data_IF_321996302475
#
_entry.id   IF_321996302475
#
_cell.length_a   1.000
_cell.length_b   1.000
_cell.length_c   1.000
_cell.angle_alpha   90.00
_cell.angle_beta   90.00
_cell.angle_gamma   90.00
#
_symmetry.space_group_name_H-M   'P 1'
#
loop_
_entity.id
_entity.type
_entity.pdbx_description
1 polymer ?
#
# COMPACT_ATOMS: atom_id res chain seq x y z
N UNK A 1 7.04 -32.67 -15.08
CA UNK A 1 6.43 -32.30 -13.85
C UNK A 1 7.10 -30.92 -13.19
N UNK A 2 6.29 -29.83 -13.49
CA UNK A 2 6.95 -28.46 -13.44
C UNK A 2 5.77 -28.17 -11.88
N UNK A 3 6.36 -27.97 -10.85
CA UNK A 3 5.18 -27.50 -9.45
C UNK A 3 6.07 -26.13 -8.87
N UNK A 4 5.54 -25.28 -9.29
CA UNK A 4 5.23 -23.66 -8.63
C UNK A 4 6.09 -23.50 -7.33
N UNK A 5 6.38 -22.59 -6.98
CA UNK A 5 7.23 -21.98 -5.97
C UNK A 5 6.63 -22.05 -4.79
N UNK A 6 5.26 -21.81 -4.89
CA UNK A 6 4.11 -21.89 -3.43
C UNK A 6 3.90 -23.21 -3.11
N UNK A 7 4.04 -23.97 -2.18
CA UNK A 7 3.34 -24.89 -1.97
C UNK A 7 2.18 -24.95 -0.40
N UNK A 8 1.78 -23.42 -0.85
CA UNK A 8 1.09 -22.67 -0.25
C UNK A 8 -0.66 -23.61 -0.12
N UNK A 9 -1.12 -23.75 -1.16
CA UNK A 9 -2.35 -24.57 -1.09
C UNK A 9 -2.33 -25.88 -0.90
N UNK A 10 -0.86 -26.89 -1.14
CA UNK A 10 -1.07 -28.08 -0.27
C UNK A 10 -0.90 -28.16 0.82
N UNK A 11 -0.99 -27.41 1.88
CA UNK A 11 -1.35 -27.70 3.30
C UNK A 11 -2.00 -26.95 3.97
N UNK A 12 -3.22 -27.17 5.08
CA UNK A 12 -4.33 -26.62 5.41
C UNK A 12 -3.64 -24.88 6.49
N UNK A 13 -3.88 -24.26 5.91
CA UNK A 13 -3.36 -22.85 6.85
C UNK A 13 -3.46 -23.49 8.20
N UNK A 14 -4.74 -23.79 8.51
CA UNK A 14 -4.43 -24.60 10.25
C UNK A 14 -3.36 -25.79 10.69
N UNK A 15 -2.98 -26.32 9.55
CA UNK A 15 -2.23 -27.24 10.06
C UNK A 15 -0.67 -26.39 10.07
N UNK A 16 -0.48 -25.42 8.77
CA UNK A 16 0.96 -24.40 9.01
C UNK A 16 1.48 -23.50 10.58
N UNK A 17 -0.47 -23.01 10.87
CA UNK A 17 -0.20 -22.59 12.12
C UNK A 17 0.00 -23.22 13.45
N UNK A 18 -0.87 -24.51 13.88
CA UNK A 18 -0.40 -25.73 14.89
C UNK A 18 0.98 -25.85 14.72
N UNK A 19 1.64 -26.33 13.59
CA UNK A 19 2.84 -26.80 13.52
C UNK A 19 4.15 -25.35 14.13
N UNK A 20 3.49 -23.70 13.65
CA UNK A 20 4.02 -22.89 14.14
C UNK A 20 4.56 -22.75 15.33
N UNK A 21 2.97 -22.87 15.90
CA UNK A 21 2.42 -22.14 17.51
C UNK A 21 3.32 -23.38 18.43
N UNK A 22 3.10 -24.78 17.83
CA UNK A 22 4.47 -25.82 18.35
C UNK A 22 5.55 -25.68 18.76
N UNK A 23 5.83 -24.77 17.50
CA UNK A 23 7.77 -24.66 17.25
C UNK A 23 8.08 -23.40 18.17
N UNK A 24 6.95 -22.57 18.17
CA UNK A 24 6.96 -21.04 19.29
C UNK A 24 6.24 -20.80 19.88
N UNK A 25 6.08 -21.78 21.17
CA UNK A 25 5.06 -21.45 22.31
C UNK A 25 5.20 -20.22 22.74
N UNK A 26 5.90 -19.61 22.68
CA UNK A 26 6.25 -18.34 23.48
C UNK A 26 5.76 -17.40 23.08
N UNK A 27 4.95 -17.30 21.48
CA UNK A 27 4.78 -16.38 20.50
C UNK A 27 2.85 -16.56 20.56
N UNK A 28 2.17 -17.01 21.23
CA UNK A 28 1.23 -17.34 21.17
C UNK A 28 0.45 -15.83 21.33
N UNK A 29 1.46 -14.98 21.86
CA UNK A 29 0.65 -13.10 22.18
C UNK A 29 1.68 -12.28 21.28
N UNK A 30 2.42 -12.73 20.55
CA UNK A 30 3.52 -12.04 19.68
C UNK A 30 3.18 -12.27 18.24
N UNK A 31 4.16 -11.82 17.48
CA UNK A 31 3.90 -11.88 15.95
C UNK A 31 5.09 -12.33 15.28
N UNK A 32 4.80 -12.52 13.82
CA UNK A 32 5.69 -12.97 12.52
C UNK A 32 6.12 -11.99 11.39
N UNK A 33 7.52 -11.67 11.42
CA UNK A 33 7.63 -11.61 9.64
C UNK A 33 7.38 -12.21 8.78
N UNK A 34 6.92 -11.90 8.02
CA UNK A 34 6.06 -12.20 6.66
C UNK A 34 6.81 -11.44 5.65
N UNK A 35 6.33 -11.75 3.89
CA UNK A 35 6.59 -11.31 2.84
C UNK A 35 5.54 -11.85 2.04
N UNK A 36 4.78 -11.25 1.31
CA UNK A 36 4.06 -12.18 -0.21
C UNK A 36 4.41 -11.69 -1.34
N UNK A 37 5.04 -12.01 -2.26
CA UNK A 37 5.51 -11.07 -3.76
C UNK A 37 4.49 -12.17 -4.78
N UNK A 38 4.37 -11.79 -5.47
CA UNK A 38 4.38 -11.93 -7.23
C UNK A 38 5.41 -11.32 -7.90
N UNK A 39 6.24 -12.64 -9.07
CA UNK A 39 6.78 -12.43 -10.25
C UNK A 39 5.84 -13.08 -11.69
N UNK A 40 6.28 -12.73 -12.75
CA UNK A 40 6.02 -12.74 -14.09
C UNK A 40 6.33 -12.05 -14.88
N UNK A 41 6.07 -12.31 -15.91
CA UNK A 41 6.54 -11.95 -17.49
C UNK A 41 5.80 -10.60 -17.72
N UNK A 42 6.47 -9.46 -18.56
CA UNK A 42 5.38 -8.54 -18.91
C UNK A 42 4.72 -8.89 -20.38
N UNK A 43 4.85 -9.79 -21.24
CA UNK A 43 4.55 -10.06 -22.53
C UNK A 43 4.99 -8.95 -23.24
N UNK A 44 6.16 -8.96 -23.01
CA UNK A 44 7.50 -7.53 -23.87
C UNK A 44 8.54 -7.71 -24.21
N UNK A 45 9.53 -7.74 -24.80
CA UNK A 45 11.21 -7.99 -24.76
C UNK A 45 11.48 -6.61 -25.25
N UNK A 46 12.72 -6.67 -24.31
CA UNK A 46 13.63 -5.28 -25.51
C UNK A 46 14.28 -6.38 -26.37
N UNK A 47 14.69 -5.40 -27.86
CA UNK A 47 15.76 -5.71 -28.39
C UNK A 47 16.40 -4.67 -29.49
N UNK A 48 17.36 -4.80 -29.71
CA UNK A 48 18.25 -3.90 -30.34
C UNK A 48 18.22 -3.87 -31.81
N UNK A 49 17.40 -4.97 -32.07
CA UNK A 49 17.20 -5.54 -33.62
C UNK A 49 16.21 -4.77 -34.10
N UNK A 50 14.88 -4.16 -33.29
CA UNK A 50 14.11 -2.92 -34.41
C UNK A 50 14.67 -1.88 -35.62
N UNK A 51 15.90 -2.25 -35.00
CA UNK A 51 16.49 -0.56 -36.04
C UNK A 51 17.14 -1.77 -36.80
N UNK A 52 17.99 -2.74 -36.73
CA UNK A 52 18.95 -3.71 -37.58
C UNK A 52 17.41 -4.13 -38.62
N UNK A 53 16.59 -4.69 -37.74
CA UNK A 53 15.62 -5.30 -39.14
C UNK A 53 14.79 -4.47 -39.86
N UNK A 54 14.70 -3.02 -39.78
CA UNK A 54 14.10 -2.07 -40.50
C UNK A 54 13.82 -1.13 -41.04
N UNK A 55 15.55 -0.93 -40.72
CA UNK A 55 16.39 0.32 -41.92
C UNK A 55 16.09 1.19 -42.06
N UNK A 56 14.82 1.92 -41.67
CA UNK A 56 14.19 3.28 -42.00
C UNK A 56 13.13 2.93 -42.80
N UNK A 57 12.30 1.92 -42.69
CA UNK A 57 10.60 1.83 -42.68
C UNK A 57 9.91 2.64 -41.62
N UNK A 58 9.38 3.06 -42.07
CA UNK A 58 7.92 3.62 -40.90
C UNK A 58 7.37 2.61 -39.91
N UNK A 59 7.43 2.74 -38.97
CA UNK A 59 7.00 1.90 -38.07
C UNK A 59 5.99 2.30 -37.36
N UNK A 60 5.49 3.65 -37.53
CA UNK A 60 4.66 4.38 -36.38
C UNK A 60 3.07 3.78 -36.10
N UNK A 61 3.03 2.93 -37.83
CA UNK A 61 1.14 2.71 -37.29
C UNK A 61 1.78 1.10 -36.50
N UNK A 62 2.71 0.47 -35.83
CA UNK A 62 3.19 -0.70 -35.64
C UNK A 62 2.88 -0.70 -34.22
N UNK A 63 1.28 -0.50 -33.61
CA UNK A 63 1.75 -0.57 -32.53
C UNK A 63 2.04 -1.52 -31.17
N UNK A 64 2.67 -2.75 -31.80
CA UNK A 64 2.89 -3.78 -30.94
C UNK A 64 4.49 -3.20 -30.55
N UNK A 65 4.50 -2.12 -30.85
CA UNK A 65 6.51 -1.90 -30.96
C UNK A 65 6.48 -0.39 -30.15
N UNK A 66 7.25 -0.41 -29.70
CA UNK A 66 7.92 0.86 -28.73
C UNK A 66 9.59 1.33 -29.44
N UNK A 67 10.47 1.82 -29.23
CA UNK A 67 11.50 2.06 -29.61
C UNK A 67 12.38 1.16 -29.09
N UNK A 68 11.95 0.52 -28.44
CA UNK A 68 13.40 -0.66 -28.17
C UNK A 68 12.65 -1.85 -27.37
N UNK A 69 11.22 -1.74 -27.60
CA UNK A 69 10.63 -2.90 -26.98
C UNK A 69 9.58 -3.69 -27.36
N UNK A 70 9.52 -4.88 -28.23
CA UNK A 70 8.71 -5.85 -28.83
C UNK A 70 7.64 -6.23 -27.70
N UNK A 71 5.80 -6.53 -27.92
CA UNK A 71 5.43 -6.88 -27.18
C UNK A 71 4.82 -8.17 -28.08
N UNK A 72 4.93 -9.23 -27.49
CA UNK A 72 4.01 -10.20 -27.82
C UNK A 72 3.03 -10.87 -27.43
N UNK A 73 2.43 -10.52 -26.47
CA UNK A 73 1.50 -10.59 -25.13
C UNK A 73 0.73 -9.03 -25.06
N UNK A 74 -0.68 -9.08 -25.27
CA UNK A 74 -1.31 -7.58 -25.05
C UNK A 74 -1.44 -7.26 -23.47
N UNK A 75 -1.09 -6.83 -22.69
CA UNK A 75 -0.75 -6.12 -21.85
C UNK A 75 -2.45 -6.12 -20.77
N UNK A 76 -3.26 -6.29 -21.53
CA UNK A 76 -4.49 -6.48 -21.08
C UNK A 76 -4.76 -7.85 -20.42
N UNK A 77 -4.11 -8.86 -21.28
CA UNK A 77 -4.39 -10.67 -21.21
C UNK A 77 -3.36 -10.78 -19.60
N UNK A 78 -2.73 -9.78 -19.61
CA UNK A 78 -1.75 -9.94 -18.43
C UNK A 78 -2.42 -9.34 -17.27
N UNK A 79 -3.29 -8.26 -17.02
CA UNK A 79 -4.43 -7.61 -16.06
C UNK A 79 -4.23 -7.97 -14.93
N UNK A 80 -4.68 -9.54 -14.61
CA UNK A 80 -4.64 -10.36 -13.37
C UNK A 80 -3.16 -10.13 -12.28
N UNK A 81 -2.51 -9.62 -12.91
CA UNK A 81 -1.18 -8.97 -12.00
C UNK A 81 -1.59 -8.19 -11.25
N UNK A 82 -2.03 -6.89 -11.31
CA UNK A 82 -2.28 -5.69 -10.86
C UNK A 82 -3.38 -6.19 -10.05
N UNK A 83 -4.44 -6.60 -10.39
CA UNK A 83 -5.82 -7.55 -9.41
C UNK A 83 -4.76 -8.05 -8.09
N UNK A 84 -3.82 -9.18 -8.45
CA UNK A 84 -3.29 -9.95 -7.12
C UNK A 84 -2.42 -9.03 -6.79
N UNK A 85 -2.22 -7.86 -7.02
CA UNK A 85 -1.14 -7.63 -6.37
C UNK A 85 -2.18 -5.94 -5.43
N UNK A 86 -2.96 -5.54 -5.93
CA UNK A 86 -4.00 -5.04 -5.12
C UNK A 86 -4.46 -5.79 -4.02
N UNK A 87 -4.55 -7.20 -4.48
CA UNK A 87 -5.46 -7.97 -3.57
C UNK A 87 -4.46 -8.42 -2.00
N UNK A 88 -3.46 -8.35 -2.69
CA UNK A 88 -2.42 -8.68 -1.42
C UNK A 88 -1.83 -7.38 -0.77
N UNK A 89 -2.45 -6.57 -1.46
CA UNK A 89 -2.11 -5.18 -0.45
C UNK A 89 -2.87 -5.20 0.41
N UNK A 90 -4.13 -5.45 -0.04
CA UNK A 90 -5.42 -4.90 0.83
C UNK A 90 -5.44 -6.31 1.90
N UNK A 91 -5.07 -7.31 1.68
CA UNK A 91 -5.25 -8.58 2.88
C UNK A 91 -3.87 -7.77 3.78
N UNK A 92 -2.82 -7.24 3.34
CA UNK A 92 -1.58 -6.69 4.02
C UNK A 92 -2.17 -5.85 4.93
N UNK A 93 -2.22 -4.50 4.71
CA UNK A 93 -3.16 -3.44 4.99
C UNK A 93 -3.93 -3.66 6.05
N UNK A 94 -4.88 -4.93 5.85
CA UNK A 94 -6.02 -5.50 7.28
C UNK A 94 -5.26 -5.92 8.35
N UNK A 95 -4.27 -6.93 8.06
CA UNK A 95 -3.98 -7.75 9.26
C UNK A 95 -2.50 -7.38 9.42
N UNK A 96 -1.94 -6.95 8.55
CA UNK A 96 -0.18 -6.73 8.96
C UNK A 96 0.17 -4.90 9.22
N UNK A 97 1.07 -4.98 9.69
CA UNK A 97 1.85 -3.40 10.19
C UNK A 97 3.01 -3.39 8.80
N UNK A 98 3.69 -2.25 8.56
CA UNK A 98 4.52 -2.47 7.47
C UNK A 98 5.64 -2.72 8.37
N UNK A 99 6.58 -3.34 7.38
CA UNK A 99 8.40 -3.51 8.00
C UNK A 99 9.16 -3.44 6.84
N UNK A 100 10.14 -2.37 6.64
CA UNK A 100 11.04 -1.89 5.67
C UNK A 100 10.54 -2.91 4.38
N UNK A 101 10.73 -3.90 3.73
CA UNK A 101 10.15 -4.30 2.70
C UNK A 101 9.17 -5.80 3.24
N UNK A 102 9.12 -6.04 4.28
CA UNK A 102 7.84 -7.15 4.89
C UNK A 102 6.69 -6.52 5.57
N UNK A 103 6.29 -7.53 6.53
CA UNK A 103 5.10 -7.03 6.79
C UNK A 103 5.73 -8.05 8.61
N UNK A 104 5.11 -7.09 9.26
CA UNK A 104 4.60 -7.89 10.54
C UNK A 104 2.98 -8.20 11.22
N UNK A 105 2.71 -9.66 11.14
CA UNK A 105 1.22 -10.43 10.94
C UNK A 105 1.37 -10.88 12.64
N UNK A 106 0.24 -10.48 13.61
CA UNK A 106 0.40 -11.09 15.13
C UNK A 106 -0.47 -12.41 14.48
N UNK A 107 0.21 -13.39 15.47
CA UNK A 107 0.39 -14.97 15.21
C UNK A 107 -1.24 -14.78 15.63
N UNK A 108 -2.14 -14.40 16.16
CA UNK A 108 -3.80 -14.60 16.19
C UNK A 108 -4.18 -14.37 15.21
N UNK A 109 -3.78 -13.84 13.87
CA UNK A 109 -4.54 -13.56 12.84
C UNK A 109 -3.65 -14.28 11.03
N UNK A 110 -2.95 -15.43 11.71
CA UNK A 110 -1.83 -16.37 10.87
C UNK A 110 -2.67 -16.74 9.98
N UNK A 111 -3.83 -17.75 10.47
CA UNK A 111 -4.64 -18.91 10.00
C UNK A 111 -5.10 -17.78 9.27
N UNK A 112 -6.42 -16.66 9.37
CA UNK A 112 -6.88 -16.00 8.57
C UNK A 112 -6.30 -15.46 7.47
N UNK A 113 -4.79 -15.15 7.47
CA UNK A 113 -3.49 -14.72 6.68
C UNK A 113 -3.62 -15.15 5.55
N UNK A 114 -3.00 -16.59 6.03
CA UNK A 114 -3.08 -17.59 5.63
C UNK A 114 -3.76 -18.57 4.60
N UNK A 115 -5.23 -18.25 5.01
CA UNK A 115 -6.55 -18.58 3.98
C UNK A 115 -6.61 -17.53 2.84
N UNK A 116 -6.40 -16.79 3.23
CA UNK A 116 -6.76 -15.49 2.07
C UNK A 116 -5.51 -15.23 1.24
N UNK A 117 -4.57 -15.65 1.71
CA UNK A 117 -3.40 -16.10 0.70
C UNK A 117 -3.06 -16.97 -0.13
N UNK A 118 -3.66 -18.24 0.35
CA UNK A 118 -4.01 -19.65 -0.51
C UNK A 118 -5.64 -19.17 -1.69
N UNK A 119 -6.17 -18.11 -1.28
CA UNK A 119 -7.38 -18.10 -2.51
C UNK A 119 -6.40 -17.21 -3.21
N UNK A 120 -5.89 -15.90 -2.81
CA UNK A 120 -5.32 -14.99 -3.93
C UNK A 120 -4.46 -16.05 -4.45
N UNK A 121 -3.61 -16.80 -3.87
CA UNK A 121 -2.67 -17.84 -5.06
C UNK A 121 -3.40 -18.35 -6.06
N UNK A 122 -4.62 -19.01 -5.88
CA UNK A 122 -5.88 -19.61 -6.43
C UNK A 122 -5.93 -18.96 -7.79
N UNK A 123 -6.53 -17.71 -7.21
CA UNK A 123 -6.54 -16.69 -7.95
C UNK A 123 -6.05 -16.25 -9.31
N UNK A 124 -4.29 -16.22 -8.52
CA UNK A 124 -3.41 -15.72 -9.93
C UNK A 124 -3.00 -17.05 -10.52
N UNK A 125 -2.67 -18.46 -10.08
CA UNK A 125 -2.45 -19.22 -11.08
C UNK A 125 -3.88 -19.25 -12.14
N UNK A 126 -5.34 -19.29 -11.89
CA UNK A 126 -6.68 -19.25 -13.05
C UNK A 126 -6.32 -17.92 -13.64
N UNK A 127 -5.16 -16.92 -13.30
CA UNK A 127 -5.35 -15.82 -14.46
C UNK A 127 -4.36 -16.14 -15.28
N UNK A 128 -2.79 -17.10 -15.00
CA UNK A 128 -1.99 -17.47 -15.49
C UNK A 128 -2.61 -18.71 -16.61
N UNK A 129 -3.52 -19.39 -16.04
CA UNK A 129 -3.99 -20.60 -17.07
C UNK A 129 -4.84 -19.95 -17.75
N UNK A 130 -5.64 -18.75 -17.74
CA UNK A 130 -6.62 -18.27 -18.76
C UNK A 130 -5.57 -17.70 -20.09
N UNK A 131 -4.47 -17.28 -19.65
CA UNK A 131 -3.64 -16.42 -20.30
C UNK A 131 -3.21 -17.63 -21.58
N UNK A 132 -2.95 -18.77 -20.77
CA UNK A 132 -1.99 -19.95 -21.29
C UNK A 132 -3.17 -20.68 -21.72
N UNK A 133 -4.28 -21.03 -22.11
CA UNK A 133 -5.25 -21.76 -22.37
C UNK A 133 -5.90 -20.98 -24.27
N UNK A 134 -5.62 -19.52 -24.25
CA UNK A 134 -5.51 -18.41 -25.38
C UNK A 134 -3.99 -18.13 -26.09
N UNK A 135 -2.98 -19.17 -25.49
CA UNK A 135 -2.06 -18.41 -25.60
C UNK A 135 -1.11 -18.21 -27.09
N UNK A 136 -1.31 -18.55 -28.43
CA UNK A 136 -1.28 -18.78 -29.56
C UNK A 136 -2.25 -17.66 -29.99
N UNK A 137 -3.68 -17.80 -29.32
CA UNK A 137 -4.36 -16.92 -29.70
C UNK A 137 -4.05 -15.55 -29.80
N UNK A 138 -3.68 -14.71 -28.50
CA UNK A 138 -2.74 -13.60 -28.30
C UNK A 138 -1.73 -13.63 -28.84
N UNK A 139 -0.78 -14.77 -29.09
CA UNK A 139 0.49 -14.08 -30.22
C UNK A 139 0.05 -13.69 -30.85
N UNK A 140 -0.58 -14.34 -32.14
CA UNK A 140 -1.51 -14.12 -33.39
C UNK A 140 -2.05 -12.65 -33.54
N UNK A 141 -2.80 -12.20 -32.73
CA UNK A 141 -3.90 -11.15 -32.50
C UNK A 141 -2.19 -9.96 -32.30
N UNK A 142 -0.79 -9.64 -31.51
CA UNK A 142 -0.37 -9.01 -31.95
C UNK A 142 0.56 -9.07 -33.01
N UNK A 143 0.52 -10.31 -33.77
CA UNK A 143 1.31 -10.16 -35.16
C UNK A 143 0.44 -9.29 -36.00
N UNK A 144 -1.30 -9.45 -36.02
CA UNK A 144 -1.94 -9.13 -36.88
C UNK A 144 -2.12 -7.57 -36.56
N UNK A 145 -2.04 -7.41 -36.06
CA UNK A 145 -1.77 -5.89 -35.05
C UNK A 145 -0.80 -5.04 -35.60
N UNK A 146 0.45 -5.83 -35.96
CA UNK A 146 1.25 -5.30 -36.00
C UNK A 146 2.26 -6.56 -37.11
N UNK A 147 1.84 -6.62 -38.76
CA UNK A 147 2.04 -7.48 -39.54
C UNK A 147 3.69 -7.37 -39.51
N UNK A 148 4.54 -6.21 -39.85
CA UNK A 148 5.77 -6.10 -40.33
C UNK A 148 6.56 -6.79 -38.96
N UNK A 149 6.15 -7.14 -37.92
CA UNK A 149 6.62 -7.19 -36.47
C UNK A 149 6.63 -8.76 -36.65
N UNK A 150 6.01 -9.50 -37.14
CA UNK A 150 5.66 -10.89 -37.05
C UNK A 150 6.46 -11.78 -36.80
N UNK A 151 7.40 -11.75 -37.27
CA UNK A 151 8.85 -12.52 -37.56
C UNK A 151 9.46 -12.51 -35.80
N UNK A 152 9.73 -11.04 -35.55
CA UNK A 152 10.51 -10.36 -35.02
C UNK A 152 9.99 -10.95 -33.21
N UNK A 153 8.60 -10.82 -33.23
CA UNK A 153 7.42 -11.13 -32.32
C UNK A 153 8.06 -12.75 -31.68
N UNK A 154 7.83 -13.76 -33.59
CA UNK A 154 7.64 -14.97 -33.42
C UNK A 154 9.08 -15.08 -32.54
N UNK A 155 10.20 -14.71 -32.89
CA UNK A 155 11.89 -14.95 -32.25
C UNK A 155 12.19 -14.50 -30.81
N UNK A 156 11.27 -13.89 -30.23
CA UNK A 156 11.07 -12.82 -28.99
C UNK A 156 10.11 -13.35 -28.13
N UNK A 157 9.13 -14.40 -28.49
CA UNK A 157 7.99 -14.39 -27.59
C UNK A 157 8.92 -15.77 -26.59
N UNK A 158 7.98 -15.91 -25.65
CA UNK A 158 8.36 -17.03 -25.27
C UNK A 158 7.97 -18.76 -25.43
N UNK A 159 8.82 -19.47 -25.11
CA UNK A 159 7.97 -20.60 -25.24
C UNK A 159 6.92 -20.88 -24.10
N UNK A 160 5.75 -21.78 -24.27
CA UNK A 160 4.52 -21.34 -23.83
C UNK A 160 4.98 -22.45 -22.07
N UNK A 161 6.36 -22.93 -21.86
CA UNK A 161 6.70 -23.37 -20.62
C UNK A 161 7.32 -22.60 -20.00
N UNK A 162 8.28 -21.40 -20.48
CA UNK A 162 9.05 -20.72 -20.15
C UNK A 162 7.89 -19.31 -19.48
N UNK A 163 6.65 -19.46 -20.28
CA UNK A 163 6.25 -18.73 -19.89
C UNK A 163 5.52 -18.71 -18.70
N UNK A 164 5.18 -20.01 -18.56
CA UNK A 164 4.39 -20.75 -17.55
C UNK A 164 5.17 -20.36 -15.67
N UNK A 165 6.73 -20.68 -16.40
CA UNK A 165 7.83 -20.74 -15.24
C UNK A 165 8.33 -19.66 -14.99
N UNK A 166 7.85 -18.80 -15.97
CA UNK A 166 8.08 -17.00 -15.68
C UNK A 166 7.21 -16.76 -14.41
N UNK A 167 6.02 -16.77 -13.97
CA UNK A 167 5.46 -16.36 -12.95
C UNK A 167 5.27 -16.88 -11.76
N UNK A 168 5.72 -16.16 -10.79
CA UNK A 168 5.73 -17.10 -9.42
C UNK A 168 4.81 -16.27 -8.11
N UNK A 169 4.44 -17.24 -7.23
CA UNK A 169 4.02 -16.50 -6.06
C UNK A 169 4.54 -17.29 -5.01
N UNK A 170 5.54 -16.01 -3.93
CA UNK A 170 6.10 -16.62 -2.85
C UNK A 170 5.73 -16.19 -1.68
N UNK A 171 5.68 -16.60 -1.46
CA UNK A 171 5.21 -16.36 0.46
C UNK A 171 6.52 -16.60 1.51
N UNK A 172 7.42 -15.99 2.07
CA UNK A 172 8.12 -16.17 2.79
C UNK A 172 8.22 -16.88 3.88
N UNK A 173 9.47 -17.62 4.47
CA UNK A 173 8.44 -18.35 6.04
C UNK A 173 8.46 -17.11 6.88
N UNK A 174 7.85 -17.61 7.89
CA UNK A 174 7.23 -16.96 9.57
C UNK A 174 7.88 -16.99 10.20
N UNK A 175 8.84 -15.60 9.92
CA UNK A 175 10.25 -15.37 11.09
C UNK A 175 9.51 -15.22 12.73
N UNK A 176 9.86 -15.91 13.77
CA UNK A 176 9.26 -15.53 14.93
C UNK A 176 9.77 -14.09 15.00
N UNK A 177 8.90 -13.14 15.59
CA UNK A 177 9.23 -11.99 16.52
C UNK A 177 7.99 -11.50 17.56
N UNK A 178 9.34 -10.89 18.12
CA UNK A 178 8.77 -10.34 19.25
C UNK A 178 9.39 -8.64 20.08
N UNK A 179 8.86 -8.17 19.83
CA UNK A 179 9.30 -6.87 20.00
C UNK A 179 10.04 -6.43 21.59
N UNK A 180 9.44 -7.63 22.74
CA UNK A 180 10.29 -7.26 23.88
C UNK A 180 11.36 -7.83 23.78
N UNK A 181 11.88 -8.44 22.75
CA UNK A 181 13.28 -9.36 22.53
C UNK A 181 14.17 -8.75 21.27
N UNK A 182 14.07 -7.45 21.02
CA UNK A 182 14.78 -6.67 20.40
C UNK A 182 15.29 -5.50 21.20
N UNK A 183 16.63 -5.41 21.65
CA UNK A 183 17.09 -5.27 22.14
C UNK A 183 17.14 -3.14 21.70
N UNK A 184 16.32 -2.18 22.75
CA UNK A 184 16.76 -1.01 22.17
C UNK A 184 15.40 -0.44 22.29
N UNK A 185 15.05 0.53 23.22
CA UNK A 185 13.51 1.18 23.34
C UNK A 185 13.40 2.01 21.90
N UNK A 186 14.61 2.15 20.96
CA UNK A 186 13.84 2.68 19.32
C UNK A 186 12.89 1.62 18.28
N UNK A 187 13.63 0.87 18.72
CA UNK A 187 12.50 -0.17 17.86
C UNK A 187 11.53 -0.50 17.87
N UNK A 188 11.29 -0.38 19.43
CA UNK A 188 9.76 -0.47 19.74
C UNK A 188 8.71 0.69 19.39
N UNK A 189 9.20 2.18 20.05
CA UNK A 189 8.90 3.24 19.17
C UNK A 189 8.56 3.01 18.04
N UNK A 190 9.20 3.14 16.71
CA UNK A 190 9.12 2.69 15.00
C UNK A 190 8.24 1.68 15.56
N UNK A 191 7.48 0.54 16.09
CA UNK A 191 6.66 -0.16 15.82
C UNK A 191 5.10 0.51 16.35
N UNK A 192 5.22 1.17 17.15
CA UNK A 192 4.40 1.74 17.90
C UNK A 192 3.76 2.68 16.92
N UNK A 193 4.44 3.44 16.63
CA UNK A 193 4.44 4.74 15.17
C UNK A 193 4.17 4.03 14.02
N UNK A 194 4.57 3.39 13.69
CA UNK A 194 4.05 2.51 12.12
C UNK A 194 2.62 2.20 12.40
N UNK A 195 2.17 1.16 13.14
CA UNK A 195 0.90 1.22 13.20
C UNK A 195 -0.13 2.32 13.41
N UNK A 196 0.11 3.45 14.10
CA UNK A 196 -0.22 5.11 14.04
C UNK A 196 -0.65 5.16 12.46
N UNK A 197 0.48 5.42 11.77
CA UNK A 197 0.93 5.80 10.17
C UNK A 197 -0.11 4.73 9.51
N UNK A 198 0.06 3.28 9.60
CA UNK A 198 -1.20 2.57 8.89
C UNK A 198 -2.58 3.03 9.34
N UNK A 199 -2.43 2.84 10.47
CA UNK A 199 -3.95 3.40 10.66
C UNK A 199 -4.11 5.04 10.03
N UNK A 200 -3.63 5.46 9.96
CA UNK A 200 -3.90 7.23 9.33
C UNK A 200 -4.22 7.01 8.06
N UNK A 201 -3.00 6.16 7.29
CA UNK A 201 -3.17 6.50 5.98
C UNK A 201 -4.35 5.57 5.46
N UNK A 202 -4.83 4.58 5.96
CA UNK A 202 -6.09 3.84 5.89
C UNK A 202 -7.64 4.74 5.99
N UNK A 203 -7.83 5.38 7.13
CA UNK A 203 -8.44 6.36 7.37
C UNK A 203 -8.49 7.43 5.68
N UNK A 204 -7.47 7.70 5.62
CA UNK A 204 -7.18 8.79 4.64
C UNK A 204 -8.07 8.62 3.30
N UNK A 205 -7.40 6.99 3.23
CA UNK A 205 -7.83 6.29 1.71
C UNK A 205 -9.08 6.09 1.70
N UNK A 206 -9.92 5.94 3.22
CA UNK A 206 -11.71 5.50 3.37
C UNK A 206 -12.20 6.95 3.14
N UNK A 207 -11.78 8.11 3.77
CA UNK A 207 -12.12 9.71 3.65
C UNK A 207 -12.15 10.06 2.75
N UNK A 208 -11.13 10.44 1.49
CA UNK A 208 -10.99 10.71 0.23
C UNK A 208 -12.05 10.09 -0.77
N UNK A 209 -12.25 8.88 -0.26
CA UNK A 209 -13.21 8.27 -0.89
C UNK A 209 -14.98 8.65 -0.97
N UNK A 210 -14.91 8.77 0.36
CA UNK A 210 -16.87 8.79 1.14
C UNK A 210 -17.03 10.67 0.69
N UNK A 211 -15.57 11.29 0.99
CA UNK A 211 -15.84 12.66 1.38
C UNK A 211 -17.32 13.76 0.34
N UNK A 212 -16.95 13.06 -0.76
CA UNK A 212 -18.69 14.05 -1.91
C UNK A 212 -19.60 12.97 -1.84
N UNK A 213 -19.63 12.11 -1.12
CA UNK A 213 -20.44 11.27 -1.10
C UNK A 213 -21.69 11.29 -0.07
N UNK A 214 -23.42 11.36 -0.52
CA UNK A 214 -24.20 11.96 0.50
C UNK A 214 -24.74 10.41 0.96
N UNK A 215 -24.10 9.37 0.28
CA UNK A 215 -24.80 8.18 0.82
C UNK A 215 -23.37 7.54 0.93
N UNK A 216 -23.70 6.76 2.32
CA UNK A 216 -22.56 5.79 2.65
C UNK A 216 -22.88 4.20 2.72
N UNK A 217 -21.85 3.25 1.93
CA UNK A 217 -22.41 2.15 2.30
C UNK A 217 -22.11 1.56 3.23
N UNK A 218 -22.88 0.40 3.95
CA UNK A 218 -22.09 -0.72 5.10
C UNK A 218 -21.37 -0.79 4.74
N UNK A 219 -20.33 -1.20 4.00
CA UNK A 219 -18.80 -1.39 3.36
C UNK A 219 -17.86 0.08 4.32
N UNK A 220 -18.49 0.76 4.47
CA UNK A 220 -17.75 2.06 5.42
C UNK A 220 -17.51 1.58 6.76
N UNK A 221 -18.66 1.21 7.64
CA UNK A 221 -18.57 0.94 8.89
C UNK A 221 -17.75 -0.82 9.02
N UNK A 222 -17.66 -1.28 7.76
CA UNK A 222 -16.66 -2.73 8.22
C UNK A 222 -15.40 -2.19 7.75
N UNK A 223 -15.04 -1.42 7.39
CA UNK A 223 -13.77 -0.03 7.58
C UNK A 223 -12.89 -0.22 9.00
N UNK A 224 -14.33 1.11 9.09
CA UNK A 224 -13.68 0.75 10.60
C UNK A 224 -13.86 -0.23 11.66
N UNK A 225 -14.63 -1.34 11.92
CA UNK A 225 -14.21 -2.09 12.55
C UNK A 225 -13.34 -3.15 11.95
N UNK A 226 -12.17 -3.45 11.06
CA UNK A 226 -11.04 -3.45 10.59
C UNK A 226 -10.42 -2.64 11.08
N UNK A 227 -10.35 -1.51 10.81
CA UNK A 227 -9.51 -0.74 11.75
C UNK A 227 -9.06 -1.26 13.28
N UNK A 228 -10.49 -0.95 13.77
CA UNK A 228 -10.73 -1.85 15.28
C UNK A 228 -9.70 -3.00 15.81
N UNK A 229 -10.25 -3.61 14.78
CA UNK A 229 -9.51 -5.66 15.02
C UNK A 229 -8.46 -5.24 14.99
N UNK A 230 -7.71 -4.85 13.81
CA UNK A 230 -6.24 -4.23 13.78
C UNK A 230 -5.75 -3.60 15.07
N UNK A 231 -6.09 -2.86 15.42
CA UNK A 231 -5.73 -2.19 16.34
C UNK A 231 -5.39 -3.14 17.78
N UNK A 232 -6.50 -3.97 18.10
CA UNK A 232 -6.80 -4.81 19.21
C UNK A 232 -5.71 -6.17 18.89
N UNK A 233 -5.62 -6.56 17.78
CA UNK A 233 -4.56 -7.33 17.08
C UNK A 233 -3.39 -7.04 17.57
N UNK A 234 -2.97 -5.79 17.54
CA UNK A 234 -1.05 -4.85 18.00
C UNK A 234 -1.33 -4.73 19.00
N UNK A 235 -2.24 -5.11 19.75
CA UNK A 235 -2.12 -4.06 21.39
C UNK A 235 -0.63 -4.80 22.03
N UNK A 236 -0.33 -5.75 21.76
CA UNK A 236 1.13 -6.47 22.50
C UNK A 236 1.94 -5.47 21.90
N UNK A 237 2.27 -4.41 20.99
CA UNK A 237 2.89 -3.79 20.73
C UNK A 237 2.81 -2.69 21.20
N UNK A 238 1.51 -1.93 21.26
CA UNK A 238 1.19 -1.05 22.21
C UNK A 238 -0.34 -0.85 22.75
N UNK A 239 -0.23 -0.94 24.30
CA UNK A 239 -1.19 -0.99 24.96
C UNK A 239 -2.24 -0.22 24.89
N UNK A 240 -1.71 1.26 25.08
CA UNK A 240 -2.60 2.21 25.05
C UNK A 240 -3.02 2.78 24.22
N UNK A 241 -2.95 2.33 22.95
CA UNK A 241 -3.97 1.68 21.44
C UNK A 241 -5.21 1.87 21.80
N UNK A 242 -5.30 0.88 22.58
CA UNK A 242 -6.84 0.74 23.52
C UNK A 242 -7.95 1.56 23.26
N UNK A 243 -7.13 2.89 24.04
CA UNK A 243 -8.00 4.11 23.61
C UNK A 243 -8.79 4.40 22.51
N UNK A 244 -8.40 3.82 21.27
CA UNK A 244 -8.95 4.09 19.70
C UNK A 244 -9.52 3.19 19.34
N UNK A 245 -9.41 1.63 19.95
CA UNK A 245 -10.40 0.97 19.90
C UNK A 245 -11.72 1.13 20.24
N UNK A 246 -11.47 1.40 21.71
CA UNK A 246 -12.99 1.84 22.11
C UNK A 246 -13.45 3.06 21.46
N UNK A 247 -13.52 3.52 21.51
CA UNK A 247 -13.77 5.05 20.77
C UNK A 247 -14.55 4.64 19.39
N UNK A 248 -13.65 4.05 18.39
CA UNK A 248 -14.04 3.55 17.05
C UNK A 248 -15.65 2.70 17.64
N UNK A 249 -15.14 1.60 18.55
CA UNK A 249 -16.42 0.88 19.17
C UNK A 249 -17.85 1.73 19.40
N UNK A 250 -17.60 3.00 20.31
CA UNK A 250 -18.31 3.96 20.62
C UNK A 250 -19.68 4.31 19.25
N UNK A 251 -18.39 4.97 18.34
CA UNK A 251 -18.89 5.48 17.06
C UNK A 251 -19.31 4.48 16.38
N UNK A 252 -19.00 3.28 15.99
CA UNK A 252 -20.29 2.34 15.15
C UNK A 252 -21.10 1.63 16.13
N UNK A 253 -21.67 1.66 17.48
CA UNK A 253 -22.35 1.52 18.49
C UNK A 253 -23.56 2.58 18.26
N UNK A 254 -22.85 3.84 17.89
CA UNK A 254 -24.12 4.95 17.74
C UNK A 254 -24.84 5.22 16.07
N UNK A 255 -24.22 4.44 15.31
CA UNK A 255 -24.78 4.80 13.73
C UNK A 255 -25.72 3.80 13.63
N UNK A 256 -26.40 4.19 12.87
CA UNK A 256 -27.30 3.00 12.79
C UNK A 256 -26.98 1.87 11.30
N UNK A 257 -27.85 1.35 11.94
CA UNK A 257 -27.56 -0.23 10.81
C UNK A 257 -27.52 -0.42 9.57
N UNK A 258 -26.76 -0.60 8.69
CA UNK A 258 -27.34 -0.71 6.92
C UNK A 258 -26.35 0.16 6.65
N UNK A 259 -26.77 1.15 5.46
CA UNK A 259 -26.59 1.70 4.66
C UNK A 259 -26.46 3.25 5.45
N UNK A 260 -25.68 4.42 5.07
CA UNK A 260 -25.87 5.48 6.08
C UNK A 260 -25.94 6.69 4.77
N UNK A 261 -27.39 7.34 5.21
CA UNK A 261 -28.14 7.79 4.18
C UNK A 261 -28.52 9.38 5.27
N UNK A 262 -28.63 9.83 6.25
CA UNK A 262 -28.89 10.83 7.17
C UNK A 262 -27.97 11.48 6.99
N UNK A 263 -27.73 12.42 6.62
CA UNK A 263 -26.90 13.53 6.93
C UNK A 263 -25.78 14.05 7.73
N UNK A 264 -26.52 13.74 8.86
CA UNK A 264 -25.76 14.42 10.49
C UNK A 264 -24.90 12.74 10.82
N UNK A 265 -25.44 11.41 10.44
CA UNK A 265 -24.84 10.48 10.31
C UNK A 265 -23.43 9.80 9.06
N UNK A 266 -23.81 10.72 8.00
CA UNK A 266 -22.68 11.02 6.94
C UNK A 266 -22.01 11.80 7.71
N UNK A 267 -22.37 12.58 8.12
CA UNK A 267 -20.98 13.67 8.13
C UNK A 267 -20.65 13.28 9.67
N UNK A 268 -20.83 12.57 10.56
CA UNK A 268 -19.94 12.24 11.78
C UNK A 268 -19.31 11.38 11.27
N UNK A 269 -19.80 10.19 10.27
CA UNK A 269 -18.29 8.96 9.52
C UNK A 269 -17.51 9.95 8.94
N UNK A 270 -17.65 10.61 8.36
CA UNK A 270 -16.87 11.90 7.45
C UNK A 270 -15.74 11.95 8.28
N UNK A 271 -16.51 12.77 9.54
CA UNK A 271 -15.36 13.82 10.54
C UNK A 271 -14.39 12.66 11.18
N UNK A 272 -14.77 11.39 11.30
CA UNK A 272 -14.28 9.91 12.11
C UNK A 272 -13.30 9.75 11.13
N UNK A 273 -13.49 9.79 10.27
CA UNK A 273 -12.25 9.00 8.94
C UNK A 273 -10.99 10.58 9.02
N UNK A 274 -11.66 11.60 8.49
CA UNK A 274 -11.08 12.84 8.70
C UNK A 274 -9.98 12.86 9.99
N UNK A 275 -10.70 12.77 11.16
CA UNK A 275 -9.79 12.43 12.44
C UNK A 275 -8.91 11.31 12.33
N UNK A 276 -9.29 10.37 12.30
CA UNK A 276 -8.45 9.22 12.11
C UNK A 276 -7.31 9.36 10.92
N UNK A 277 -7.14 10.34 10.17
CA UNK A 277 -6.33 10.49 9.31
C UNK A 277 -5.13 11.23 9.64
N UNK A 278 -5.55 12.08 10.69
CA UNK A 278 -4.12 12.61 11.65
C UNK A 278 -3.01 12.08 12.43
N UNK A 279 -2.06 11.18 12.09
CA UNK A 279 -1.19 10.48 12.83
C UNK A 279 -0.98 11.33 14.05
N UNK A 280 -0.32 12.38 14.04
CA UNK A 280 -0.48 13.43 14.94
C UNK A 280 -1.09 13.52 16.20
N UNK A 281 -2.97 13.79 15.51
CA UNK A 281 -3.90 14.12 16.41
C UNK A 281 -4.04 12.67 17.60
N UNK A 282 -4.11 11.33 16.58
CA UNK A 282 -3.94 10.02 17.29
C UNK A 282 -3.26 9.62 18.45
N UNK A 283 -1.77 10.22 18.34
CA UNK A 283 -0.28 9.98 19.09
C UNK A 283 -1.24 10.65 20.17
N UNK A 284 -1.61 12.19 20.04
CA UNK A 284 -1.59 12.88 21.42
C UNK A 284 -3.37 12.39 21.81
N UNK A 285 -4.13 11.74 21.65
CA UNK A 285 -5.02 10.91 22.02
C UNK A 285 -4.15 9.71 22.97
N UNK A 286 -3.48 8.68 22.45
CA UNK A 286 -2.87 7.41 23.09
C UNK A 286 -2.25 8.16 24.20
N UNK A 287 -1.68 9.26 24.10
CA UNK A 287 -0.58 9.46 25.26
C UNK A 287 -1.23 10.77 26.07
N UNK A 288 -2.88 10.25 25.78
CA UNK A 288 -3.66 10.83 27.12
C UNK A 288 -3.73 12.71 27.03
N UNK A 289 -2.67 13.02 25.96
CA UNK A 289 -2.64 14.61 26.20
C UNK A 289 -3.54 15.31 25.30
N UNK A 290 -4.62 14.31 24.63
CA UNK A 290 -6.02 15.15 24.39
C UNK A 290 -7.31 13.71 24.56
N UNK A 291 -8.20 13.60 25.20
CA UNK A 291 -9.26 13.35 25.27
C UNK A 291 -10.21 12.85 23.70
N UNK A 292 -10.81 11.96 23.61
CA UNK A 292 -11.31 11.65 22.14
C UNK A 292 -12.92 12.02 23.11
N UNK A 293 -13.36 12.56 24.11
CA UNK A 293 -14.86 12.86 24.22
C UNK A 293 -15.01 14.08 23.95
N UNK A 294 -13.59 15.17 23.78
CA UNK A 294 -13.89 16.74 23.93
C UNK A 294 -14.17 17.16 22.40
N UNK A 295 -13.49 15.80 21.64
CA UNK A 295 -13.69 16.07 20.08
C UNK A 295 -15.46 14.92 19.51
N UNK A 296 -15.70 14.18 20.86
CA UNK A 296 -17.30 13.58 20.19
C UNK A 296 -18.11 14.74 20.44
N UNK A 297 -17.87 15.61 21.76
CA UNK A 297 -18.78 16.45 21.73
C UNK A 297 -18.79 17.67 21.02
N UNK A 298 -17.47 18.09 20.30
CA UNK A 298 -17.20 19.01 19.58
C UNK A 298 -17.82 18.42 18.14
N UNK A 299 -18.23 17.87 17.98
CA UNK A 299 -18.78 16.98 16.38
C UNK A 299 -20.68 16.63 17.16
N UNK A 300 -21.03 16.63 18.51
CA UNK A 300 -22.50 16.71 18.63
C UNK A 300 -22.84 18.27 18.99
N UNK A 301 -22.01 18.95 19.20
CA UNK A 301 -22.03 20.08 19.16
C UNK A 301 -22.50 21.11 17.80
N UNK A 302 -21.54 20.55 16.67
CA UNK A 302 -21.49 21.66 15.88
C UNK A 302 -23.02 20.84 14.83
N UNK A 303 -23.40 19.82 15.24
CA UNK A 303 -24.71 19.50 14.29
C UNK A 303 -26.21 20.11 15.47
N UNK A 304 -25.78 20.65 16.43
CA UNK A 304 -26.95 20.95 17.48
C UNK A 304 -27.14 22.93 16.79
N UNK A 305 -26.22 22.90 16.13
CA UNK A 305 -26.12 24.38 16.15
C UNK A 305 -26.69 24.76 14.69
N UNK A 306 -26.31 23.91 13.74
CA UNK A 306 -27.58 23.96 12.58
C UNK A 306 -28.84 23.52 12.17
N UNK A 307 -29.21 22.98 13.27
CA UNK A 307 -30.97 22.67 14.27
C UNK A 307 -31.21 24.06 14.69
N UNK A 308 -30.52 25.07 15.04
CA UNK A 308 -31.83 26.52 15.93
C UNK A 308 -31.34 27.29 14.64
N UNK A 309 -30.09 27.28 13.54
CA UNK A 309 -30.19 28.22 12.64
C UNK A 309 -31.31 28.30 11.14
N UNK A 310 -31.54 27.23 10.80
CA UNK A 310 -32.91 26.79 10.32
C UNK A 310 -33.95 27.57 10.28
N UNK A 311 -34.56 28.47 12.02
CA UNK A 311 -36.04 29.10 12.07
C UNK A 311 -35.81 30.41 12.04
N UNK A 312 -34.51 30.78 11.35
CA UNK A 312 -34.51 32.38 11.10
C UNK A 312 -33.97 32.57 9.53
N UNK A 313 -34.33 33.40 8.44
CA UNK A 313 -33.74 33.45 7.35
C UNK A 313 -33.77 33.05 5.88
N UNK A 314 -34.72 32.56 5.17
CA UNK A 314 -34.22 32.48 3.99
C UNK A 314 -33.79 33.70 3.20
N UNK A 315 -33.10 33.40 2.53
CA UNK A 315 -32.91 34.66 1.15
C UNK A 315 -31.43 34.17 0.77
N UNK A 316 -30.97 33.43 -0.51
CA UNK A 316 -30.11 34.08 -1.42
C UNK A 316 -28.97 33.37 -0.96
N UNK A 317 -28.21 32.57 -2.11
CA UNK A 317 -27.07 31.76 -2.33
C UNK A 317 -25.73 32.28 -2.38
N UNK A 318 -24.78 31.84 -1.74
CA UNK A 318 -23.41 31.03 -2.08
C UNK A 318 -23.22 30.23 -1.86
N UNK A 319 -22.75 28.86 -1.86
CA UNK A 319 -21.76 28.09 -1.61
C UNK A 319 -20.51 28.24 -1.04
N UNK A 320 -20.67 28.65 0.22
CA UNK A 320 -19.57 29.35 0.33
C UNK A 320 -19.31 27.91 1.46
N UNK A 321 -17.94 27.61 1.44
CA UNK A 321 -17.33 25.96 2.42
C UNK A 321 -17.46 26.21 3.85
N UNK A 322 -18.04 25.55 4.49
CA UNK A 322 -18.45 26.24 5.61
C UNK A 322 -17.38 25.20 6.42
N UNK A 323 -16.33 25.04 6.30
CA UNK A 323 -14.94 24.62 7.31
C UNK A 323 -13.73 25.13 6.84
N UNK A 324 -14.03 27.04 6.31
CA UNK A 324 -12.93 27.50 6.31
C UNK A 324 -13.09 28.25 7.71
N UNK A 325 -13.88 28.52 8.56
CA UNK A 325 -13.94 29.00 9.90
C UNK A 325 -13.88 27.93 11.01
N UNK A 326 -13.31 26.85 10.78
CA UNK A 326 -13.46 25.74 11.75
C UNK A 326 -11.55 26.11 12.38
N UNK A 327 -11.05 26.72 11.85
CA UNK A 327 -9.55 27.08 12.59
C UNK A 327 -9.31 26.97 13.55
N UNK A 328 -9.56 26.02 14.72
CA UNK A 328 -9.46 25.98 16.18
C UNK A 328 -8.17 25.62 16.35
N UNK A 329 -6.80 25.20 15.22
CA UNK A 329 -5.87 25.52 15.57
C UNK A 329 -5.01 27.01 15.42
N UNK A 330 -5.01 27.44 16.24
CA UNK A 330 -4.11 28.61 16.20
C UNK A 330 -2.53 27.35 17.04
N UNK A 331 -1.25 28.20 16.06
CA UNK A 331 -0.01 27.77 16.56
C UNK A 331 -0.03 29.02 17.25
N UNK A 332 0.17 28.72 18.71
CA UNK A 332 0.90 30.32 19.42
C UNK A 332 1.96 31.06 18.79
N UNK A 333 1.96 32.46 18.81
CA UNK A 333 3.07 32.91 18.01
C UNK A 333 4.49 32.92 18.84
N UNK A 334 5.43 32.62 17.61
CA UNK A 334 6.51 32.58 18.19
C UNK A 334 6.84 34.27 17.83
N UNK A 335 7.81 34.98 18.83
CA UNK A 335 8.18 36.00 18.94
C UNK A 335 9.09 36.45 17.56
N UNK A 336 8.91 37.25 16.89
CA UNK A 336 9.51 37.98 15.75
C UNK A 336 11.05 38.33 16.49
N UNK A 337 11.75 38.18 16.07
CA UNK A 337 13.12 39.03 15.92
C UNK A 337 13.29 39.40 14.01
N UNK A 338 13.56 40.70 14.65
CA UNK A 338 13.65 41.60 13.42
C UNK A 338 14.25 41.35 12.53
N UNK A 339 13.81 41.15 10.70
CA UNK A 339 14.90 41.41 9.61
C UNK A 339 15.19 42.71 9.40
N UNK A 340 16.46 43.21 8.71
CA UNK A 340 16.77 43.87 8.36
C UNK A 340 17.73 43.45 6.83
N UNK A 341 17.09 43.51 5.90
CA UNK A 341 17.24 43.65 4.23
C UNK A 341 18.73 44.26 3.81
N UNK A 342 19.30 43.54 2.66
CA UNK A 342 19.41 44.23 1.80
C UNK A 342 20.29 43.83 0.29
N UNK A 343 19.49 43.49 -0.63
CA UNK A 343 19.72 43.11 -2.03
C UNK A 343 21.01 42.88 -2.44
N UNK A 344 21.30 41.85 -3.11
CA UNK A 344 22.56 41.73 -4.15
C UNK A 344 22.77 42.42 -5.57
N UNK A 345 23.54 42.85 -5.98
CA UNK A 345 23.42 42.19 -7.39
C UNK A 345 25.13 42.14 -7.97
N UNK A 346 25.26 41.44 -8.58
CA UNK A 346 26.09 40.75 -9.97
C UNK A 346 27.91 41.64 -10.11
N UNK A 347 28.60 40.25 -10.60
CA UNK A 347 29.60 39.95 -11.88
C UNK A 347 31.17 40.48 -11.51
N UNK A 348 31.84 39.93 -11.71
CA UNK A 348 32.89 39.97 -12.32
C UNK A 348 34.21 38.95 -12.87
N UNK A 349 34.80 38.17 -13.64
CA UNK A 349 35.58 37.55 -14.12
C UNK A 349 37.16 37.65 -13.61
N UNK A 350 37.08 36.07 -13.54
CA UNK A 350 38.41 35.06 -14.18
C UNK A 350 40.13 36.00 -13.88
N UNK A 351 40.99 35.11 -14.20
CA UNK A 351 41.34 33.82 -14.29
C UNK A 351 42.50 33.18 -13.40
N UNK A 352 43.25 31.92 -13.97
CA UNK A 352 43.97 30.89 -14.26
C UNK A 352 44.71 30.44 -12.90
N UNK A 353 45.57 29.16 -12.63
CA UNK A 353 46.57 28.57 -13.75
C UNK A 353 45.72 27.14 -13.85
N UNK A 354 46.06 26.34 -14.43
CA UNK A 354 46.54 25.29 -15.68
C UNK A 354 47.07 23.99 -14.31
N UNK A 355 46.59 22.25 -14.56
CA UNK A 355 48.12 21.98 -15.12
C UNK A 355 46.74 20.72 -15.61
N UNK A 356 47.11 19.90 -17.12
CA UNK A 356 46.66 18.85 -17.52
C UNK A 356 46.79 17.25 -17.29
N UNK A 357 46.44 16.58 -17.41
CA UNK A 357 46.71 14.93 -18.21
C UNK A 357 46.34 14.13 -17.81
N UNK A 358 45.61 13.20 -18.27
CA UNK A 358 45.99 11.84 -18.85
C UNK A 358 45.46 10.43 -18.05
N UNK A 359 44.16 10.15 -19.52
CA UNK A 359 43.83 8.41 -18.65
C UNK A 359 45.08 7.36 -18.83
N UNK A 360 45.02 6.27 -18.15
CA UNK A 360 44.76 5.24 -18.56
C UNK A 360 44.30 4.23 -17.77
N UNK A 361 43.81 3.04 -17.99
CA UNK A 361 42.61 2.49 -17.42
C UNK A 361 43.85 0.92 -16.32
N UNK A 362 43.07 0.20 -15.72
CA UNK A 362 43.76 -1.25 -15.51
C UNK A 362 42.36 -2.08 -14.24
N UNK A 363 42.48 -2.99 -14.64
CA UNK A 363 41.37 -3.76 -14.16
C UNK A 363 41.89 -3.96 -12.34
N UNK A 364 41.21 -4.52 -11.47
CA UNK A 364 41.12 -5.76 -10.47
C UNK A 364 40.10 -5.83 -9.48
N UNK A 365 39.46 -6.67 -9.64
CA UNK A 365 39.15 -7.30 -8.00
C UNK A 365 39.06 -7.10 -6.84
N UNK A 366 37.29 -6.82 -6.22
CA UNK A 366 37.52 -6.98 -5.14
C UNK A 366 36.22 -8.30 -4.96
N UNK A 367 36.88 -9.32 -4.87
CA UNK A 367 36.55 -10.83 -4.30
C UNK A 367 36.02 -10.09 -2.57
N UNK A 368 35.14 -9.94 -2.03
CA UNK A 368 34.90 -11.09 -0.59
C UNK A 368 33.98 -11.23 -0.56
N UNK A 369 34.14 -12.76 0.00
CA UNK A 369 33.01 -13.58 0.97
C UNK A 369 32.89 -12.65 1.77
N UNK A 370 31.54 -12.75 2.41
CA UNK A 370 31.03 -12.71 4.03
C UNK A 370 30.33 -13.83 4.20
N UNK A 371 30.34 -15.14 4.34
CA UNK A 371 29.60 -16.12 4.88
C UNK A 371 28.75 -15.68 5.89
N UNK A 372 27.78 -15.77 5.82
CA UNK A 372 26.57 -15.79 6.96
C UNK A 372 26.63 -16.98 7.53
N UNK A 373 27.06 -17.34 8.46
CA UNK A 373 26.70 -18.53 9.05
C UNK A 373 26.15 -18.43 10.83
N UNK A 374 24.75 -19.35 10.38
CA UNK A 374 24.15 -19.16 12.13
C UNK A 374 23.47 -17.61 12.19
N UNK A 375 22.32 -17.95 12.81
CA UNK A 375 20.79 -17.70 13.16
C UNK A 375 19.50 -17.53 12.40
#
# INVERSE_FOLDING_TARGET
MTFNTSKLNKVSAKQICDNFVKAHPDLLEGAVITKIEISGCQGSRRTDKIELSYGGDDITDQKSVSKSEVRWIDIKALSFKSTITSRISTLCSRLCIRYSNMWILPVERMEEFLEEAQEIEREFQAGIQNVVDNYDTHIQAEKDRSPLMSDLIDQLKLTKDDFIKSFRFNLAHFIPFSPISVEGDETQDFYQEQLIIDLADEAMKVYAKISKNDNLRSSTIDRLKQMQDKIISFMFIHKEAVVLAEAIKHVMNNLPKGAISSPRDVAVLKQWFYFMSDASMLKRIISGEQKVTDWLDSITRSFNIDSQDNTANSQNAFEDDVFSSANVFREDPLEEVEKNAVTAPLSAVVPEEDVSLQASGSNSAFNSELELNGW
#
